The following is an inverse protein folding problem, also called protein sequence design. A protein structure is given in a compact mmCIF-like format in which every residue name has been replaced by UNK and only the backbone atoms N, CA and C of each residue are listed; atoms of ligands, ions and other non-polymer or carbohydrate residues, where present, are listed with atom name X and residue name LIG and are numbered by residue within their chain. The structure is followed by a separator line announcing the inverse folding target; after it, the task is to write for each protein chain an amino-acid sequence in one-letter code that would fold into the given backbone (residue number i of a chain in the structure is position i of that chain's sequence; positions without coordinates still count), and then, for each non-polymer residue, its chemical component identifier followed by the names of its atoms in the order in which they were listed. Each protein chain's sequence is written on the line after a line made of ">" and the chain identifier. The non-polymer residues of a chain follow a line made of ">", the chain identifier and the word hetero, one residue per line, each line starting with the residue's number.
data_IF_694672101619
#
_entry.id   IF_694672101619
#
_cell.length_a   1.000
_cell.length_b   1.000
_cell.length_c   1.000
_cell.angle_alpha   90.00
_cell.angle_beta   90.00
_cell.angle_gamma   90.00
#
_symmetry.space_group_name_H-M   'P 1'
#
loop_
_entity.id
_entity.type
_entity.pdbx_description
1 polymer ?
#
# COMPACT_ATOMS: atom_id res chain seq x y z
N UNK A 1 16.47 -19.44 19.07
CA UNK A 1 16.26 -17.97 18.09
C UNK A 1 16.52 -18.00 16.56
N UNK A 2 17.61 -18.91 16.02
CA UNK A 2 17.41 -19.48 15.09
C UNK A 2 16.61 -19.65 13.99
N UNK A 3 16.08 -21.01 14.75
CA UNK A 3 14.52 -21.63 14.29
C UNK A 3 13.67 -20.43 13.49
N UNK A 4 13.42 -19.64 14.77
CA UNK A 4 12.22 -18.51 14.07
C UNK A 4 12.60 -17.39 13.67
N UNK A 5 14.29 -17.18 13.00
CA UNK A 5 14.69 -16.12 12.57
C UNK A 5 14.70 -14.90 13.56
N UNK A 6 15.49 -15.21 14.53
CA UNK A 6 14.87 -13.74 15.41
C UNK A 6 16.82 -13.51 15.70
N UNK A 7 17.42 -13.72 15.02
CA UNK A 7 19.22 -13.83 14.99
C UNK A 7 19.30 -12.72 13.70
N UNK A 8 18.35 -12.14 12.88
CA UNK A 8 18.85 -11.09 12.18
C UNK A 8 19.69 -10.54 12.07
N UNK A 9 20.62 -9.43 12.25
CA UNK A 9 20.79 -8.00 12.35
C UNK A 9 20.06 -7.23 11.65
N UNK A 10 19.47 -6.38 12.12
CA UNK A 10 18.32 -4.90 12.10
C UNK A 10 19.29 -3.48 11.89
N UNK A 11 19.59 -2.84 11.43
CA UNK A 11 20.21 -1.61 10.81
C UNK A 11 18.86 -0.56 11.05
N UNK A 12 19.60 0.20 11.94
CA UNK A 12 18.41 1.47 12.18
C UNK A 12 19.21 2.75 11.69
N UNK A 13 18.57 3.51 10.26
CA UNK A 13 18.82 4.17 9.42
C UNK A 13 18.03 5.39 9.83
N UNK A 14 18.98 6.37 10.66
CA UNK A 14 18.01 8.04 10.51
C UNK A 14 18.23 8.39 8.85
N UNK A 15 17.11 8.57 8.57
CA UNK A 15 16.91 9.03 7.14
C UNK A 15 16.80 11.10 7.71
N UNK A 16 17.39 11.82 6.26
CA UNK A 16 17.64 13.53 6.48
C UNK A 16 16.27 13.69 5.56
N UNK A 17 15.60 14.49 5.74
CA UNK A 17 14.21 15.09 5.24
C UNK A 17 14.65 15.69 3.61
N UNK A 18 15.74 15.99 3.58
CA UNK A 18 16.12 15.54 1.64
C UNK A 18 16.49 14.50 1.03
N UNK A 19 16.33 13.53 1.73
CA UNK A 19 16.56 12.06 0.92
C UNK A 19 15.53 11.57 1.07
N UNK A 20 13.70 11.83 0.84
CA UNK A 20 13.04 10.67 0.65
C UNK A 20 13.32 9.26 0.52
N UNK A 21 14.10 9.39 -1.33
CA UNK A 21 14.58 7.87 -1.54
C UNK A 21 14.90 7.06 -1.16
N UNK A 22 15.64 7.52 0.50
CA UNK A 22 16.23 6.69 1.28
C UNK A 22 14.94 5.51 2.45
N UNK A 23 13.93 6.55 2.47
CA UNK A 23 13.00 5.76 3.13
C UNK A 23 11.80 4.14 2.96
N UNK A 24 13.28 3.73 1.85
CA UNK A 24 13.06 2.54 1.55
C UNK A 24 14.42 1.72 1.58
N UNK A 25 14.39 -0.03 1.20
CA UNK A 25 15.45 -0.75 1.29
C UNK A 25 16.30 -0.69 0.44
N UNK A 26 14.86 -0.53 -0.69
CA UNK A 26 16.17 -0.54 -2.38
C UNK A 26 16.45 0.99 -1.71
N UNK A 27 16.37 2.01 -1.60
CA UNK A 27 16.98 3.44 -1.60
C UNK A 27 18.16 3.39 -0.96
N UNK A 28 18.18 2.88 0.77
CA UNK A 28 19.36 2.32 0.92
C UNK A 28 20.46 1.48 0.53
N UNK A 29 19.72 0.61 0.18
CA UNK A 29 20.54 -0.73 -0.55
C UNK A 29 21.44 0.14 -1.49
N UNK A 30 20.76 1.26 -2.64
CA UNK A 30 21.35 2.18 -3.56
C UNK A 30 22.76 2.84 -2.79
N UNK A 31 22.16 3.35 -2.26
CA UNK A 31 23.43 4.71 -0.69
C UNK A 31 24.49 3.78 -0.91
N UNK A 32 24.33 2.43 -0.18
CA UNK A 32 25.10 1.51 0.32
C UNK A 32 25.70 0.74 -0.56
N UNK A 33 25.65 0.75 -1.60
CA UNK A 33 26.06 -0.13 -3.01
C UNK A 33 27.17 1.24 -3.85
N UNK A 34 27.08 2.61 -3.66
CA UNK A 34 27.54 3.46 -3.83
C UNK A 34 28.90 3.71 -2.46
N UNK A 35 28.54 3.92 -1.50
CA UNK A 35 29.48 3.88 -0.15
C UNK A 35 30.70 2.66 0.07
N UNK A 36 29.91 1.55 -0.90
CA UNK A 36 30.81 0.32 -0.33
C UNK A 36 31.68 -0.06 -1.55
N UNK A 37 31.80 0.52 -2.89
CA UNK A 37 32.17 0.22 -3.69
C UNK A 37 31.52 -0.59 -4.67
N UNK A 38 30.19 -1.34 -4.28
CA UNK A 38 29.62 -2.48 -4.83
C UNK A 38 28.73 -2.47 -5.67
N UNK A 39 28.43 -2.79 -6.81
CA UNK A 39 27.32 -3.40 -8.08
C UNK A 39 25.81 -3.49 -6.38
N UNK A 40 25.50 -2.61 -7.25
CA UNK A 40 23.75 -2.37 -6.89
C UNK A 40 22.97 -3.56 -7.64
N UNK A 41 22.13 -4.20 -7.33
CA UNK A 41 20.95 -5.42 -7.83
C UNK A 41 19.73 -4.88 -7.45
N UNK A 42 18.70 -4.42 -8.12
CA UNK A 42 17.44 -4.04 -8.09
C UNK A 42 16.99 -5.31 -8.20
N UNK A 43 15.69 -5.29 -7.22
CA UNK A 43 14.90 -6.40 -7.22
C UNK A 43 14.10 -6.79 -8.49
N UNK A 44 13.97 -8.14 -8.47
CA UNK A 44 13.29 -8.62 -9.89
C UNK A 44 11.94 -8.02 -9.96
N UNK A 45 11.53 -7.82 -10.79
CA UNK A 45 10.13 -7.33 -10.97
C UNK A 45 8.90 -8.22 -12.26
N UNK A 46 9.60 -8.92 -12.82
CA UNK A 46 9.09 -9.75 -14.01
C UNK A 46 8.04 -10.92 -13.08
N UNK A 47 7.06 -11.21 -13.71
CA UNK A 47 5.94 -11.77 -12.89
C UNK A 47 5.46 -12.29 -14.89
N UNK A 48 4.57 -13.24 -13.93
CA UNK A 48 3.37 -13.86 -15.45
C UNK A 48 2.09 -12.75 -15.40
N UNK A 49 1.60 -12.48 -16.30
CA UNK A 49 0.38 -11.93 -16.27
C UNK A 49 -0.86 -12.59 -16.75
N UNK A 50 -1.63 -12.66 -16.78
CA UNK A 50 -2.90 -13.10 -17.27
C UNK A 50 -3.39 -12.55 -18.34
N UNK A 51 -3.03 -12.33 -20.04
CA UNK A 51 -3.05 -11.94 -20.86
C UNK A 51 -4.26 -11.41 -21.52
N UNK A 52 -4.96 -12.48 -21.11
CA UNK A 52 -6.76 -12.31 -22.14
C UNK A 52 -7.43 -11.60 -20.84
N UNK A 53 -6.87 -11.11 -19.90
CA UNK A 53 -8.26 -10.30 -18.70
C UNK A 53 -7.49 -8.89 -18.69
N UNK A 54 -8.25 -7.75 -18.67
CA UNK A 54 -7.47 -6.76 -18.78
C UNK A 54 -8.26 -6.25 -17.61
N UNK A 55 -7.31 -5.49 -16.18
CA UNK A 55 -8.33 -4.93 -15.30
C UNK A 55 -9.39 -4.29 -15.32
N UNK A 56 -9.14 -3.40 -16.50
CA UNK A 56 -10.72 -2.60 -16.83
C UNK A 56 -11.64 -3.57 -17.17
N UNK A 57 -11.97 -4.86 -17.35
CA UNK A 57 -13.25 -5.40 -17.60
C UNK A 57 -13.67 -5.67 -15.93
N UNK A 58 -13.09 -5.20 -14.58
CA UNK A 58 -13.10 -5.66 -13.42
C UNK A 58 -13.34 -4.12 -12.76
N UNK A 59 -12.54 -3.31 -12.68
CA UNK A 59 -12.71 -1.88 -12.15
C UNK A 59 -12.21 -0.77 -13.00
N UNK A 60 -12.91 0.34 -12.49
CA UNK A 60 -12.64 1.47 -13.20
C UNK A 60 -12.20 2.33 -12.11
N UNK A 61 -11.42 3.51 -12.38
CA UNK A 61 -10.45 4.52 -11.95
C UNK A 61 -11.29 6.01 -12.47
N UNK A 62 -11.97 6.63 -11.66
CA UNK A 62 -12.55 7.97 -12.28
C UNK A 62 -11.22 9.25 -11.31
N UNK A 63 -10.42 9.79 -11.44
CA UNK A 63 -10.07 10.61 -10.74
C UNK A 63 -10.39 12.03 -10.99
N UNK A 64 -10.61 12.66 -10.31
CA UNK A 64 -12.20 14.08 -10.23
C UNK A 64 -10.59 15.64 -9.75
N UNK A 65 -9.65 15.00 -9.03
CA UNK A 65 -8.77 16.05 -8.66
C UNK A 65 -7.43 15.75 -8.88
N UNK A 66 -7.30 16.17 -10.17
CA UNK A 66 -6.14 15.61 -10.97
C UNK A 66 -5.05 16.93 -10.21
N UNK A 67 -5.15 17.87 -9.60
CA UNK A 67 -4.23 18.50 -8.48
C UNK A 67 -3.52 17.92 -7.90
N UNK A 68 -4.70 17.24 -7.07
CA UNK A 68 -3.76 16.46 -5.59
C UNK A 68 -3.73 15.24 -5.99
N UNK A 69 -4.42 14.30 -6.98
CA UNK A 69 -3.62 13.07 -7.42
C UNK A 69 -3.52 13.30 -9.07
N UNK A 70 -2.58 13.65 -9.27
CA UNK A 70 -2.08 13.46 -10.52
C UNK A 70 -2.11 12.09 -11.32
N UNK A 71 -1.71 10.85 -10.36
CA UNK A 71 -1.75 9.81 -10.86
C UNK A 71 -2.35 8.84 -9.72
N UNK A 72 -3.50 7.82 -10.31
CA UNK A 72 -3.91 7.13 -9.78
C UNK A 72 -3.78 5.07 -10.39
N UNK A 73 -3.21 4.57 -9.88
CA UNK A 73 -3.03 3.18 -10.81
C UNK A 73 -3.71 2.02 -9.22
N UNK A 74 -4.46 1.17 -10.17
CA UNK A 74 -5.17 -0.05 -9.51
C UNK A 74 -5.33 -1.20 -10.58
N UNK A 75 -4.80 -2.28 -9.73
CA UNK A 75 -5.10 -3.27 -10.34
C UNK A 75 -5.96 -4.82 -10.06
N UNK A 76 -6.78 -5.46 -10.30
CA UNK A 76 -7.37 -6.44 -10.05
C UNK A 76 -6.75 -7.65 -9.82
N UNK A 77 -6.76 -8.61 -8.78
CA UNK A 77 -6.41 -10.18 -8.74
C UNK A 77 -7.15 -11.00 -7.86
N UNK A 78 -7.27 -11.95 -8.51
CA UNK A 78 -7.98 -12.98 -7.55
C UNK A 78 -7.21 -13.50 -6.44
N UNK A 79 -7.37 -13.77 -5.01
CA UNK A 79 -6.52 -13.82 -3.79
C UNK A 79 -7.39 -14.75 -3.33
N UNK A 80 -6.38 -15.88 -2.82
CA UNK A 80 -6.84 -16.58 -1.15
C UNK A 80 -6.34 -15.98 0.40
N UNK A 81 -7.04 -15.26 0.76
CA UNK A 81 -6.83 -14.76 1.94
C UNK A 81 -5.84 -16.37 3.01
N UNK A 82 -4.71 -15.97 3.33
CA UNK A 82 -3.77 -17.04 3.87
C UNK A 82 -2.80 -16.33 4.93
N UNK A 83 -2.34 -16.76 5.54
CA UNK A 83 -0.98 -15.94 6.61
C UNK A 83 0.20 -16.09 5.66
N UNK A 84 0.88 -15.07 5.70
CA UNK A 84 1.80 -14.97 4.75
C UNK A 84 2.82 -15.95 4.99
N UNK A 85 3.79 -15.90 3.61
CA UNK A 85 4.95 -17.05 4.05
C UNK A 85 5.84 -16.29 5.47
N UNK A 86 6.42 -17.33 5.73
CA UNK A 86 7.33 -17.48 7.12
C UNK A 86 8.65 -16.25 6.40
N UNK A 87 8.76 -16.35 5.64
CA UNK A 87 10.13 -15.28 5.17
C UNK A 87 9.66 -13.81 5.09
N UNK A 88 8.77 -13.79 4.84
CA UNK A 88 7.88 -12.36 4.60
C UNK A 88 7.61 -11.87 5.77
N UNK A 89 6.69 -12.68 6.95
CA UNK A 89 6.80 -12.39 8.42
C UNK A 89 7.86 -11.94 9.01
N UNK A 90 9.07 -12.53 8.53
CA UNK A 90 10.59 -12.36 9.46
C UNK A 90 10.65 -11.27 9.42
N UNK A 91 10.58 -10.74 7.78
CA UNK A 91 11.16 -9.23 7.39
C UNK A 91 10.51 -8.38 8.13
N UNK A 92 9.00 -8.04 7.87
CA UNK A 92 8.28 -7.58 8.41
C UNK A 92 8.57 -7.53 9.82
N UNK A 93 8.58 -8.59 10.73
CA UNK A 93 8.51 -8.63 12.55
C UNK A 93 10.71 -7.86 12.54
N UNK A 94 11.02 -7.94 11.77
CA UNK A 94 12.44 -6.85 11.65
C UNK A 94 12.44 -5.83 11.44
N UNK A 95 11.41 -5.35 10.79
CA UNK A 95 11.20 -4.25 10.19
C UNK A 95 9.95 -3.25 11.43
N UNK A 96 9.67 -4.09 12.37
CA UNK A 96 8.73 -3.93 13.74
C UNK A 96 7.52 -3.84 12.93
N UNK A 97 6.92 -4.12 11.99
CA UNK A 97 5.36 -4.64 11.77
C UNK A 97 5.31 -5.92 11.81
N UNK A 98 3.71 -6.11 12.46
CA UNK A 98 3.16 -7.25 12.74
C UNK A 98 2.21 -7.53 11.57
N UNK A 99 2.72 -8.95 11.03
CA UNK A 99 1.96 -9.38 10.18
C UNK A 99 0.50 -10.09 10.55
N UNK A 100 -0.40 -9.64 9.38
CA UNK A 100 -1.77 -9.38 9.52
C UNK A 100 -2.11 -10.99 8.70
N UNK A 101 -2.16 -10.77 7.11
CA UNK A 101 -2.77 -11.50 6.18
C UNK A 101 -1.94 -11.33 5.02
N UNK A 102 -1.35 -12.29 4.30
CA UNK A 102 -0.65 -11.83 3.00
C UNK A 102 -0.99 -11.11 2.12
N UNK A 103 -2.05 -10.35 1.85
CA UNK A 103 -2.74 -9.48 1.44
C UNK A 103 -2.06 -7.97 2.35
N UNK A 104 -2.80 -8.16 3.32
CA UNK A 104 -1.99 -6.59 3.44
C UNK A 104 -0.33 -6.60 3.93
N UNK A 105 0.33 -7.97 4.33
CA UNK A 105 1.31 -8.11 4.42
C UNK A 105 2.41 -7.61 3.32
N UNK A 106 1.71 -8.17 1.94
CA UNK A 106 2.43 -7.76 0.84
C UNK A 106 2.35 -6.46 0.34
N UNK A 107 1.20 -5.19 1.14
CA UNK A 107 0.93 -3.69 1.09
C UNK A 107 2.26 -3.08 1.87
N UNK A 108 2.67 -3.76 2.79
CA UNK A 108 3.35 -3.51 3.48
C UNK A 108 4.93 -3.67 3.73
N UNK A 109 5.18 -5.07 2.98
CA UNK A 109 6.20 -5.44 2.36
C UNK A 109 6.78 -4.31 1.13
N UNK A 110 5.94 -4.21 0.40
CA UNK A 110 6.07 -3.16 -0.86
C UNK A 110 6.55 -1.49 -0.57
N UNK A 111 5.83 -1.73 0.33
CA UNK A 111 6.01 0.33 1.37
C UNK A 111 7.33 0.46 1.83
N UNK A 112 7.83 -0.89 2.78
CA UNK A 112 8.96 -1.30 2.95
C UNK A 112 10.34 -1.05 2.11
N UNK A 113 10.12 -2.04 1.17
CA UNK A 113 10.91 -2.44 -0.29
C UNK A 113 11.49 -1.28 -1.31
N UNK A 114 10.33 -0.79 -1.54
CA UNK A 114 10.62 0.20 -2.67
C UNK A 114 9.75 1.81 -1.91
N UNK A 115 9.34 1.88 -1.10
CA UNK A 115 8.72 3.00 -0.72
C UNK A 115 7.61 3.20 -0.72
N UNK A 116 6.64 2.72 -2.02
CA UNK A 116 5.43 3.25 -2.09
C UNK A 116 4.31 2.39 -1.25
N UNK A 117 3.30 3.27 -1.03
CA UNK A 117 2.29 3.03 -0.20
C UNK A 117 1.18 2.22 -1.23
N UNK A 118 0.73 1.55 -0.47
CA UNK A 118 -0.48 0.33 -1.63
C UNK A 118 -1.50 0.38 -0.71
N UNK A 119 -2.89 -0.03 -0.97
CA UNK A 119 -3.89 -0.04 -0.70
C UNK A 119 -4.82 -1.48 -1.20
N UNK A 120 -5.14 -2.30 -0.41
CA UNK A 120 -5.64 -3.41 -1.12
C UNK A 120 -7.66 -3.46 -0.50
N UNK A 121 -8.46 -3.39 -1.50
CA UNK A 121 -9.96 -3.19 -0.95
C UNK A 121 -10.89 -4.29 -1.26
N UNK A 122 -11.37 -4.85 -0.93
CA UNK A 122 -12.33 -6.04 -1.33
C UNK A 122 -13.19 -5.60 -2.47
N UNK A 123 -12.81 -6.60 -3.82
CA UNK A 123 -13.83 -6.14 -5.06
C UNK A 123 -14.95 -6.11 -4.69
N UNK A 124 -16.05 -6.70 -4.04
CA UNK A 124 -16.94 -6.82 -3.44
C UNK A 124 -17.74 -5.60 -2.62
N UNK A 125 -16.71 -4.93 -1.61
CA UNK A 125 -16.97 -3.91 -1.06
C UNK A 125 -16.89 -2.88 -1.73
N UNK A 126 -16.56 -2.82 -3.12
CA UNK A 126 -16.64 -1.65 -3.67
C UNK A 126 -18.31 -1.10 -4.88
N UNK A 127 -18.75 -0.37 -4.72
CA UNK A 127 -20.02 -0.25 -5.47
C UNK A 127 -19.41 0.55 -6.64
N UNK A 128 -20.31 -0.18 -7.53
CA UNK A 128 -20.11 -0.17 -8.99
C UNK A 128 -18.94 -0.53 -9.61
N UNK A 129 -18.19 -0.98 -9.07
CA UNK A 129 -16.53 -1.17 -9.24
C UNK A 129 -15.47 -0.35 -9.89
N UNK A 130 -16.00 1.01 -9.23
CA UNK A 130 -15.52 2.25 -9.63
C UNK A 130 -14.93 2.76 -8.26
N UNK A 131 -13.07 3.34 -8.67
CA UNK A 131 -12.72 4.27 -7.79
C UNK A 131 -12.83 5.51 -8.22
N UNK A 132 -13.18 6.25 -7.34
CA UNK A 132 -13.44 8.05 -7.28
C UNK A 132 -12.11 8.27 -6.99
N UNK A 133 -11.35 8.84 -6.88
CA UNK A 133 -10.27 9.97 -6.56
C UNK A 133 -11.05 11.69 -6.36
N UNK A 134 -11.44 12.49 -5.42
CA UNK A 134 -12.36 13.58 -5.50
C UNK A 134 -12.41 14.19 -3.88
N UNK A 135 -12.43 14.96 -3.56
CA UNK A 135 -12.77 15.50 -2.65
C UNK A 135 -13.60 15.14 -1.67
N UNK A 136 -13.83 15.20 -0.78
CA UNK A 136 -15.01 15.13 0.04
C UNK A 136 -16.18 15.93 0.16
N UNK A 137 -17.22 15.65 0.20
CA UNK A 137 -18.61 16.80 0.21
C UNK A 137 -18.87 16.89 1.70
N UNK A 138 -19.53 18.20 1.75
CA UNK A 138 -19.22 18.66 3.18
C UNK A 138 -20.64 17.68 3.86
N UNK A 139 -20.27 17.34 5.01
CA UNK A 139 -20.71 16.52 6.23
C UNK A 139 -20.54 15.33 5.70
N UNK A 140 -20.16 14.52 4.86
CA UNK A 140 -19.79 12.98 4.54
C UNK A 140 -18.93 12.72 5.81
N UNK A 141 -19.22 11.52 6.27
CA UNK A 141 -18.50 10.98 7.27
C UNK A 141 -17.30 9.75 6.71
N UNK A 142 -16.42 9.15 7.33
CA UNK A 142 -16.14 8.19 7.33
C UNK A 142 -15.48 7.40 8.80
N UNK A 143 -15.59 6.10 8.16
CA UNK A 143 -14.64 5.24 10.13
C UNK A 143 -13.64 4.59 9.23
N UNK A 144 -12.42 5.37 9.22
CA UNK A 144 -11.21 4.36 8.72
C UNK A 144 -10.87 3.29 10.00
N UNK A 145 -10.01 2.47 9.27
CA UNK A 145 -9.14 1.26 10.33
C UNK A 145 -9.18 1.40 11.96
N UNK A 146 -8.40 3.00 12.16
CA UNK A 146 -9.11 3.24 13.74
C UNK A 146 -10.16 3.01 14.07
N UNK A 147 -11.60 2.99 13.58
CA UNK A 147 -12.91 2.56 14.19
C UNK A 147 -13.18 3.93 14.77
N UNK A 148 -12.60 5.24 14.48
CA UNK A 148 -13.23 6.53 14.42
C UNK A 148 -14.15 6.65 13.63
N UNK A 149 -14.95 7.52 14.17
CA UNK A 149 -16.09 7.99 12.68
C UNK A 149 -15.02 9.36 12.74
N UNK A 150 -14.72 10.35 11.34
CA UNK A 150 -14.56 11.21 11.52
C UNK A 150 -15.87 12.24 10.34
N UNK A 151 -15.90 13.56 10.57
CA UNK A 151 -16.88 14.16 9.69
C UNK A 151 -15.59 14.65 8.55
N UNK A 152 -16.07 14.59 7.49
CA UNK A 152 -15.55 15.28 6.13
C UNK A 152 -15.47 16.59 5.98
N UNK A 153 -14.60 17.64 5.70
CA UNK A 153 -14.65 18.91 5.09
C UNK A 153 -14.25 18.84 3.08
N UNK A 154 -14.67 19.55 2.88
CA UNK A 154 -14.84 20.02 1.50
C UNK A 154 -12.86 19.90 1.05
N UNK A 155 -11.94 20.05 1.75
CA UNK A 155 -10.42 20.42 1.66
C UNK A 155 -9.93 18.80 1.70
N UNK A 156 -10.32 17.94 2.35
CA UNK A 156 -9.98 16.85 2.38
C UNK A 156 -10.06 15.50 1.08
N UNK A 157 -9.20 15.18 0.52
CA UNK A 157 -9.44 14.36 -0.68
C UNK A 157 -9.44 12.97 0.01
N UNK A 158 -10.30 12.18 -0.91
CA UNK A 158 -11.16 11.05 0.02
C UNK A 158 -10.54 9.58 -1.66
N UNK A 159 -10.55 8.97 -1.69
CA UNK A 159 -11.00 7.41 -2.09
C UNK A 159 -11.82 7.21 -1.90
N UNK A 160 -13.04 7.10 -2.70
CA UNK A 160 -14.74 6.95 -2.86
C UNK A 160 -14.65 5.55 -3.67
N UNK A 161 -15.80 5.06 -3.48
CA UNK A 161 -16.61 4.52 -4.73
C UNK A 161 -17.62 5.66 -5.23
N UNK A 162 -18.36 4.85 -6.26
CA UNK A 162 -19.81 5.55 -6.52
C UNK A 162 -20.56 6.16 -5.28
N UNK A 163 -20.92 4.94 -4.50
CA UNK A 163 -21.58 5.56 -3.09
C UNK A 163 -21.00 6.46 -2.06
N UNK A 164 -19.74 6.43 -1.41
CA UNK A 164 -19.42 6.82 -0.33
C UNK A 164 -17.66 6.75 -0.25
N UNK A 165 -16.99 7.40 0.69
CA UNK A 165 -15.72 7.52 0.95
C UNK A 165 -15.34 5.81 1.60
N UNK A 166 -13.97 5.40 1.00
CA UNK A 166 -13.70 3.99 0.73
C UNK A 166 -12.33 4.32 1.71
N UNK A 167 -11.70 5.14 1.57
CA UNK A 167 -10.33 6.04 2.23
C UNK A 167 -10.30 7.32 2.39
N UNK A 168 -9.27 7.68 3.34
CA UNK A 168 -8.82 9.13 3.24
C UNK A 168 -7.34 8.95 2.55
N UNK A 169 -7.46 9.68 1.85
CA UNK A 169 -6.44 9.77 0.55
C UNK A 169 -5.34 10.04 1.25
N UNK A 170 -3.78 9.19 0.85
CA UNK A 170 -2.98 8.61 1.55
C UNK A 170 -2.63 8.60 2.86
N UNK A 171 -3.69 8.63 3.90
CA UNK A 171 -3.74 8.68 5.12
C UNK A 171 -4.40 7.22 5.50
N UNK A 172 -5.09 6.49 5.46
CA UNK A 172 -5.78 5.86 5.87
C UNK A 172 -6.96 5.16 5.29
N UNK A 173 -7.26 3.78 5.30
CA UNK A 173 -8.22 3.00 4.24
C UNK A 173 -9.34 2.76 4.90
N UNK A 174 -10.94 2.94 4.28
CA UNK A 174 -12.00 2.81 5.24
C UNK A 174 -12.25 1.45 5.93
N UNK A 175 -12.83 1.54 7.07
CA UNK A 175 -13.08 -0.54 7.64
C UNK A 175 -14.25 -0.77 6.50
N UNK A 176 -15.19 0.05 5.68
CA UNK A 176 -16.08 -0.31 5.17
C UNK A 176 -15.84 -1.51 3.41
N UNK A 177 -14.07 -1.12 3.38
CA UNK A 177 -13.68 -1.79 2.14
C UNK A 177 -12.50 -2.63 2.28
N UNK A 178 -12.19 -2.79 3.56
CA UNK A 178 -11.40 -3.82 4.04
C UNK A 178 -11.37 -4.89 3.63
N UNK A 179 -9.56 -5.82 3.61
CA UNK A 179 -10.09 -7.41 3.45
C UNK A 179 -10.51 -8.34 4.53
N UNK A 180 -11.15 -8.93 4.35
CA UNK A 180 -11.42 -9.24 5.49
C UNK A 180 -11.02 -11.28 5.67
#
# INVERSE_FOLDING_TARGET
>A
KEIVGLDECVIDVAVTFNRPDCNSVVGIAREAAVALERKFTPPETDFDTVDEISTRQYVNVDVRDAELCPAYFMQAAEVKIEPSPLWMRRRLHAAGLRGINNIVDVTNYVLLEVGQPMHAFDYKEISDKTIVVRRARKGETIIPLNEKEYELDENILVIADKSRPVGLAGVMGGLNSGIK
#
